data_IF_825743452617
#
_entry.id   IF_825743452617
#
_cell.length_a   1.000
_cell.length_b   1.000
_cell.length_c   1.000
_cell.angle_alpha   90.00
_cell.angle_beta   90.00
_cell.angle_gamma   90.00
#
_symmetry.space_group_name_H-M   'P 1'
#
loop_
_entity.id
_entity.type
_entity.pdbx_description
1 polymer ?
#
# COMPACT_ATOMS: atom_id res chain seq x y z
N UNK A 1 -14.90 -93.21 41.22
CA UNK A 1 -15.22 -92.12 40.37
C UNK A 1 -15.02 -91.06 40.47
N UNK A 2 -14.30 -90.24 39.94
CA UNK A 2 -13.46 -88.55 40.52
C UNK A 2 -14.30 -87.69 39.66
N UNK A 3 -14.78 -87.03 40.50
CA UNK A 3 -15.64 -85.83 39.50
C UNK A 3 -14.65 -84.59 39.48
N UNK A 4 -14.22 -84.09 38.22
CA UNK A 4 -13.72 -83.05 38.09
C UNK A 4 -14.73 -82.15 37.90
N UNK A 5 -14.59 -80.83 38.75
CA UNK A 5 -15.30 -79.69 38.88
C UNK A 5 -14.65 -78.66 37.81
N UNK A 6 -15.22 -78.34 36.43
CA UNK A 6 -14.73 -77.34 35.78
C UNK A 6 -14.98 -75.97 36.43
N UNK A 7 -14.18 -74.67 36.35
CA UNK A 7 -14.47 -73.69 37.13
C UNK A 7 -14.56 -72.93 35.40
N UNK A 8 -15.63 -72.61 35.25
CA UNK A 8 -15.61 -71.73 34.27
C UNK A 8 -15.17 -70.26 34.21
N UNK A 9 -14.46 -69.30 33.48
CA UNK A 9 -13.60 -68.55 33.65
C UNK A 9 -14.63 -67.44 33.71
N UNK A 10 -15.14 -66.81 34.26
CA UNK A 10 -15.91 -65.38 34.36
C UNK A 10 -15.29 -64.36 33.71
N UNK A 11 -15.63 -63.98 32.64
CA UNK A 11 -14.92 -63.10 31.58
C UNK A 11 -15.84 -61.55 32.50
N UNK A 12 -15.06 -60.60 32.97
CA UNK A 12 -15.77 -59.16 33.12
C UNK A 12 -14.92 -58.39 32.17
N UNK A 13 -16.57 -57.90 31.39
CA UNK A 13 -16.22 -56.48 30.57
C UNK A 13 -16.26 -55.69 31.55
N UNK A 14 -14.89 -54.85 31.74
CA UNK A 14 -14.82 -53.14 32.42
C UNK A 14 -15.77 -52.43 31.20
N UNK A 15 -16.44 -51.62 31.35
CA UNK A 15 -17.14 -50.39 30.61
C UNK A 15 -16.07 -49.57 30.68
N UNK A 16 -15.75 -48.90 29.23
CA UNK A 16 -14.96 -47.93 28.95
C UNK A 16 -15.01 -46.80 29.44
N UNK A 17 -13.79 -46.10 30.42
CA UNK A 17 -14.23 -44.89 31.19
C UNK A 17 -14.46 -43.70 30.49
N UNK A 18 -15.49 -42.80 31.01
CA UNK A 18 -16.07 -42.10 30.21
C UNK A 18 -14.99 -40.70 30.01
N UNK A 19 -14.30 -41.01 31.13
CA UNK A 19 -12.75 -39.45 31.26
C UNK A 19 -12.40 -39.67 30.47
N UNK A 20 -11.72 -40.43 29.21
CA UNK A 20 -11.34 -40.36 27.69
C UNK A 20 -11.97 -39.41 26.93
N UNK A 21 -13.18 -39.65 27.02
CA UNK A 21 -14.31 -38.97 25.84
C UNK A 21 -14.24 -37.59 26.01
N UNK A 22 -14.44 -37.10 27.38
CA UNK A 22 -14.00 -35.79 27.88
C UNK A 22 -12.69 -35.08 26.99
N UNK A 23 -11.48 -35.75 28.17
CA UNK A 23 -10.45 -35.14 27.58
C UNK A 23 -10.27 -35.00 25.93
N UNK A 24 -10.74 -35.66 24.94
CA UNK A 24 -10.68 -35.46 23.46
C UNK A 24 -11.72 -34.63 22.90
N UNK A 25 -12.36 -34.16 23.58
CA UNK A 25 -13.41 -33.21 23.25
C UNK A 25 -12.94 -32.02 23.84
N UNK A 26 -12.41 -31.66 24.89
CA UNK A 26 -11.64 -30.20 25.32
C UNK A 26 -10.76 -30.05 23.94
N UNK A 27 -10.05 -31.28 24.06
CA UNK A 27 -8.48 -30.79 22.91
C UNK A 27 -8.91 -30.65 21.97
N UNK A 28 -9.87 -31.05 20.92
CA UNK A 28 -10.48 -30.26 19.12
C UNK A 28 -11.04 -29.45 19.94
N UNK A 29 -11.91 -28.63 20.75
CA UNK A 29 -12.08 -27.72 20.45
C UNK A 29 -10.88 -26.17 21.54
N UNK A 30 -10.26 -26.81 22.11
CA UNK A 30 -9.22 -26.22 22.56
C UNK A 30 -7.93 -25.47 20.94
N UNK A 31 -8.09 -26.39 20.04
CA UNK A 31 -7.27 -26.19 18.96
C UNK A 31 -7.66 -25.43 18.04
N UNK A 32 -9.62 -25.76 18.36
CA UNK A 32 -10.27 -24.78 17.21
C UNK A 32 -10.38 -23.32 17.61
N UNK A 33 -9.92 -23.19 18.59
CA UNK A 33 -10.34 -21.54 19.46
C UNK A 33 -8.77 -20.81 19.09
N UNK A 34 -7.89 -22.00 18.67
CA UNK A 34 -6.46 -21.20 19.18
C UNK A 34 -6.23 -20.98 16.94
N UNK A 35 -6.52 -21.70 16.18
CA UNK A 35 -6.82 -21.53 14.93
C UNK A 35 -7.64 -20.50 15.22
N UNK A 36 -8.74 -20.12 15.51
CA UNK A 36 -9.46 -19.05 15.06
C UNK A 36 -8.77 -17.76 15.16
N UNK A 37 -8.41 -17.54 16.46
CA UNK A 37 -7.31 -16.34 17.14
C UNK A 37 -6.67 -16.18 15.84
N UNK A 38 -4.98 -17.35 15.94
CA UNK A 38 -4.43 -17.28 15.05
C UNK A 38 -4.76 -16.48 13.43
N UNK A 39 -5.78 -16.94 13.22
CA UNK A 39 -6.20 -16.70 11.63
C UNK A 39 -7.03 -15.13 12.24
N UNK A 40 -7.64 -14.66 13.20
CA UNK A 40 -8.10 -13.36 13.36
C UNK A 40 -6.83 -12.03 13.48
N UNK A 41 -5.48 -12.85 13.89
CA UNK A 41 -4.58 -12.23 14.55
C UNK A 41 -3.68 -12.07 12.70
N UNK A 42 -4.08 -12.77 11.93
CA UNK A 42 -3.55 -12.78 10.83
C UNK A 42 -3.86 -11.91 9.81
N UNK A 43 -5.63 -11.71 10.12
CA UNK A 43 -6.04 -11.00 9.41
C UNK A 43 -6.08 -9.34 9.56
N UNK A 44 -6.50 -9.22 11.12
CA UNK A 44 -5.66 -8.17 11.55
C UNK A 44 -4.16 -7.15 11.57
N UNK A 45 -3.45 -8.45 11.63
CA UNK A 45 -1.81 -7.65 11.40
C UNK A 45 -1.90 -7.33 10.02
N UNK A 46 -2.31 -8.39 8.61
CA UNK A 46 -2.72 -8.47 7.01
C UNK A 46 -3.30 -6.90 6.52
N UNK A 47 -4.46 -6.72 7.84
CA UNK A 47 -5.38 -5.35 7.78
C UNK A 47 -5.01 -4.53 8.17
N UNK A 48 -4.68 -4.79 9.68
CA UNK A 48 -4.41 -3.66 10.31
C UNK A 48 -3.11 -2.57 10.42
N UNK A 49 -2.61 -2.17 9.48
CA UNK A 49 -1.38 -1.52 9.39
C UNK A 49 -1.35 -0.46 8.12
N UNK A 50 -2.42 -0.26 7.69
CA UNK A 50 -2.79 1.00 6.35
C UNK A 50 -3.36 2.09 7.40
N UNK A 51 -2.50 3.09 7.69
CA UNK A 51 -3.21 4.48 8.39
C UNK A 51 -4.48 4.59 7.48
N UNK A 52 -5.58 4.87 8.42
CA UNK A 52 -6.44 5.41 7.02
C UNK A 52 -5.77 7.15 6.72
N UNK A 53 -5.04 7.29 5.80
CA UNK A 53 -4.96 8.20 4.99
C UNK A 53 -5.95 8.78 4.60
N UNK A 54 -6.21 9.52 5.92
CA UNK A 54 -7.54 11.04 5.47
C UNK A 54 -7.11 11.59 3.68
N UNK A 55 -7.34 11.38 3.14
CA UNK A 55 -7.24 11.56 1.57
C UNK A 55 -7.38 12.81 1.42
N UNK A 56 -6.46 13.94 2.07
CA UNK A 56 -6.63 14.93 1.88
C UNK A 56 -6.81 14.97 0.28
N UNK A 57 -8.20 16.30 -0.06
CA UNK A 57 -7.90 16.81 -1.36
C UNK A 57 -6.84 17.26 -1.58
N UNK A 58 -6.53 17.15 -3.31
CA UNK A 58 -5.55 17.25 -4.06
C UNK A 58 -5.28 18.61 -3.85
N UNK A 59 -6.13 19.60 -3.48
CA UNK A 59 -6.02 21.25 -4.24
C UNK A 59 -5.57 21.69 -2.28
N UNK A 60 -5.47 20.81 -1.28
CA UNK A 60 -4.83 20.89 0.01
C UNK A 60 -3.30 20.80 0.38
N UNK A 61 -2.90 20.08 -0.72
CA UNK A 61 -1.46 19.29 -0.88
C UNK A 61 -0.59 20.86 -1.51
N UNK A 62 0.55 20.90 -0.28
CA UNK A 62 1.68 22.03 -1.04
C UNK A 62 2.61 20.69 -2.01
N UNK A 63 2.86 21.46 -2.85
CA UNK A 63 3.80 20.74 -4.12
C UNK A 63 4.53 21.59 -4.53
N UNK A 64 5.81 21.34 -4.99
CA UNK A 64 7.40 21.59 -5.58
C UNK A 64 6.65 22.52 -6.81
N UNK A 65 6.84 23.91 -7.21
CA UNK A 65 6.70 24.52 -8.81
C UNK A 65 8.14 24.45 -9.52
N UNK A 66 8.58 24.75 -10.56
CA UNK A 66 9.34 25.07 -10.75
C UNK A 66 8.96 26.14 -12.04
N UNK A 67 9.52 27.40 -12.55
CA UNK A 67 9.74 28.16 -13.61
C UNK A 67 10.96 27.82 -14.82
N UNK A 68 10.75 28.03 -16.16
CA UNK A 68 11.79 27.92 -17.04
C UNK A 68 12.87 28.72 -16.31
N UNK A 69 13.00 29.68 -15.41
CA UNK A 69 14.43 30.38 -15.40
C UNK A 69 14.95 29.51 -13.95
N UNK A 70 14.41 27.95 -13.58
CA UNK A 70 14.91 27.53 -12.58
C UNK A 70 14.49 27.28 -11.34
N UNK A 71 13.91 28.85 -10.87
CA UNK A 71 13.17 29.24 -9.62
C UNK A 71 12.59 27.92 -9.01
N UNK A 72 12.63 27.91 -8.18
CA UNK A 72 11.79 26.65 -7.13
C UNK A 72 10.95 27.77 -5.75
N UNK A 73 9.82 27.23 -5.67
CA UNK A 73 8.46 27.46 -4.68
C UNK A 73 8.12 26.41 -4.50
N UNK A 74 7.38 26.85 -3.36
CA UNK A 74 6.16 25.50 -2.50
C UNK A 74 4.74 26.53 -2.38
N UNK A 75 3.76 26.04 -3.07
CA UNK A 75 2.23 26.29 -3.36
C UNK A 75 1.56 25.13 -3.14
N UNK A 76 0.23 25.57 -2.62
CA UNK A 76 -0.79 24.68 -3.16
C UNK A 76 -1.14 24.24 -4.49
N UNK A 77 -1.46 22.99 -4.69
CA UNK A 77 -2.51 22.38 -6.15
C UNK A 77 -3.12 23.27 -6.41
N UNK A 78 -2.86 23.65 -7.84
CA UNK A 78 -3.74 24.85 -8.73
C UNK A 78 -3.99 24.17 -10.18
N UNK A 79 -5.11 24.04 -10.29
CA UNK A 79 -5.38 24.13 -12.15
C UNK A 79 -4.39 25.31 -12.72
N UNK A 80 -4.02 24.83 -13.96
CA UNK A 80 -2.95 25.49 -14.29
C UNK A 80 -1.44 25.91 -14.37
N UNK A 81 -0.85 26.67 -14.25
CA UNK A 81 0.58 27.06 -14.45
C UNK A 81 -0.17 28.30 -13.44
N UNK A 82 1.40 28.18 -12.21
CA UNK A 82 1.24 29.70 -11.35
C UNK A 82 2.09 30.82 -11.67
N UNK A 83 2.35 31.48 -11.49
CA UNK A 83 3.42 32.85 -11.53
C UNK A 83 4.48 32.66 -10.76
N UNK A 84 5.94 32.55 -11.52
CA UNK A 84 6.87 32.45 -10.20
C UNK A 84 7.19 33.79 -9.23
N UNK A 85 7.19 33.69 -8.45
CA UNK A 85 7.34 34.75 -7.32
C UNK A 85 8.51 35.65 -7.81
N UNK A 86 10.05 35.01 -8.25
CA UNK A 86 10.96 35.44 -8.16
C UNK A 86 10.49 36.80 -9.63
N UNK A 87 10.29 35.85 -10.92
CA UNK A 87 10.26 36.51 -12.48
C UNK A 87 9.09 36.37 -12.93
N UNK A 88 8.30 35.93 -12.29
CA UNK A 88 6.58 36.23 -12.88
C UNK A 88 6.47 35.72 -14.37
N UNK A 89 7.65 34.59 -14.83
CA UNK A 89 7.45 33.00 -15.47
C UNK A 89 6.51 32.17 -15.34
N UNK A 90 5.71 31.63 -15.86
CA UNK A 90 4.62 30.41 -15.83
C UNK A 90 5.64 29.34 -15.12
N UNK A 91 5.53 28.50 -14.04
CA UNK A 91 5.99 27.71 -13.29
C UNK A 91 5.01 26.22 -13.19
N UNK A 92 5.44 25.61 -13.20
CA UNK A 92 5.10 24.12 -13.45
C UNK A 92 5.15 23.21 -11.72
N UNK A 93 4.37 22.50 -11.74
CA UNK A 93 4.74 21.31 -10.46
C UNK A 93 5.85 20.76 -11.08
N UNK A 94 6.41 20.26 -10.07
CA UNK A 94 8.09 19.63 -10.11
C UNK A 94 8.09 18.10 -9.73
N UNK A 95 8.00 17.53 -10.10
CA UNK A 95 8.10 16.03 -9.47
C UNK A 95 9.32 15.12 -9.98
N UNK A 96 9.63 14.43 -8.96
CA UNK A 96 10.92 13.75 -9.35
C UNK A 96 10.71 12.27 -9.80
N UNK A 97 11.14 11.49 -11.02
CA UNK A 97 10.75 10.04 -11.29
C UNK A 97 11.92 9.65 -11.43
N UNK A 98 12.16 8.21 -11.04
CA UNK A 98 13.45 7.35 -11.09
C UNK A 98 13.51 6.61 -12.35
N UNK A 99 14.39 6.17 -12.65
CA UNK A 99 14.91 5.35 -14.00
C UNK A 99 15.71 4.31 -13.12
N UNK A 100 15.41 3.33 -13.60
CA UNK A 100 16.71 2.16 -12.22
C UNK A 100 18.05 2.62 -12.99
N UNK A 101 18.11 2.73 -14.31
CA UNK A 101 19.44 3.08 -15.06
C UNK A 101 20.26 3.87 -14.59
N UNK A 102 19.05 4.96 -15.21
CA UNK A 102 19.80 6.66 -15.22
C UNK A 102 19.54 7.43 -14.54
N UNK A 103 18.79 7.00 -13.09
CA UNK A 103 18.60 7.94 -12.32
C UNK A 103 17.62 9.01 -11.87
N UNK A 104 17.42 10.18 -11.33
CA UNK A 104 16.13 10.72 -11.04
C UNK A 104 15.95 11.56 -12.14
N UNK A 105 14.88 11.70 -12.66
CA UNK A 105 14.17 12.43 -13.76
C UNK A 105 13.22 13.99 -13.34
N UNK A 106 13.91 14.58 -13.52
CA UNK A 106 12.90 16.24 -13.78
C UNK A 106 11.39 15.94 -14.32
N UNK A 107 10.53 15.91 -13.91
CA UNK A 107 9.10 16.33 -14.93
C UNK A 107 8.65 17.27 -14.44
N UNK A 108 8.06 18.29 -15.57
CA UNK A 108 7.06 18.99 -15.10
C UNK A 108 5.88 18.66 -15.55
N UNK A 109 5.09 19.07 -14.62
CA UNK A 109 2.87 18.64 -14.75
C UNK A 109 2.45 19.73 -14.57
N UNK A 110 1.77 20.26 -15.59
CA UNK A 110 0.30 20.71 -15.33
C UNK A 110 -1.19 19.92 -14.63
N UNK A 111 -1.73 20.77 -13.72
CA UNK A 111 -3.17 19.85 -13.59
C UNK A 111 -4.20 20.89 -14.02
N UNK A 112 -4.78 20.08 -14.71
CA UNK A 112 -6.44 20.69 -15.19
C UNK A 112 -7.48 19.82 -14.15
N UNK A 113 -8.88 20.18 -14.44
CA UNK A 113 -10.32 19.77 -13.64
C UNK A 113 -10.31 18.51 -14.54
N UNK A 114 -11.03 17.29 -13.92
CA UNK A 114 -11.65 16.11 -14.40
C UNK A 114 -13.14 16.70 -14.25
N UNK A 115 -13.87 15.57 -15.28
CA UNK A 115 -15.07 15.94 -15.72
C UNK A 115 -16.00 16.32 -13.97
N UNK A 116 -15.51 15.91 -12.98
CA UNK A 116 -15.67 16.09 -11.92
C UNK A 116 -15.24 17.18 -10.69
N UNK A 117 -14.61 18.24 -11.46
CA UNK A 117 -14.21 19.31 -10.79
C UNK A 117 -12.93 19.27 -10.02
N UNK A 118 -12.17 17.83 -9.80
CA UNK A 118 -11.04 17.41 -8.98
C UNK A 118 -9.69 17.48 -9.49
N UNK A 119 -8.56 18.24 -9.17
CA UNK A 119 -7.67 18.37 -9.87
C UNK A 119 -6.85 16.76 -10.07
N UNK A 120 -6.31 17.06 -11.72
CA UNK A 120 -5.44 15.79 -12.05
C UNK A 120 -4.71 16.73 -13.07
N UNK A 121 -3.39 15.78 -12.74
CA UNK A 121 -2.64 15.70 -13.89
C UNK A 121 -2.69 15.76 -15.63
N UNK A 122 -2.90 16.60 -16.01
CA UNK A 122 -3.21 16.45 -17.60
C UNK A 122 -2.53 16.48 -18.78
N UNK A 123 -1.04 17.37 -18.29
CA UNK A 123 -0.44 17.09 -19.48
C UNK A 123 1.33 17.26 -18.45
N UNK A 124 2.55 16.57 -19.00
CA UNK A 124 3.28 16.50 -18.52
C UNK A 124 5.02 16.93 -19.35
N UNK A 125 5.82 17.02 -18.95
CA UNK A 125 6.97 17.89 -19.81
C UNK A 125 8.30 16.68 -19.36
N UNK A 126 8.95 15.96 -19.87
CA UNK A 126 10.19 15.10 -19.42
C UNK A 126 10.70 15.47 -19.69
N UNK A 127 12.43 16.11 -19.24
CA UNK A 127 13.26 17.47 -18.97
C UNK A 127 12.82 17.70 -20.06
N UNK A 128 14.26 18.39 -21.61
CA UNK A 128 13.39 19.02 -22.25
C UNK A 128 12.47 18.64 -23.61
N UNK A 129 11.75 17.24 -23.76
CA UNK A 129 10.74 16.79 -24.32
C UNK A 129 9.34 18.06 -24.58
N UNK A 130 8.87 17.86 -25.41
CA UNK A 130 7.38 18.55 -25.78
C UNK A 130 6.52 18.27 -24.69
N UNK A 131 5.74 19.18 -24.45
CA UNK A 131 4.19 18.51 -23.66
C UNK A 131 3.63 17.56 -23.95
N UNK A 132 3.14 16.15 -23.48
CA UNK A 132 2.69 15.26 -23.84
C UNK A 132 1.20 15.36 -23.18
N UNK A 133 0.35 14.72 -23.19
CA UNK A 133 -1.13 13.95 -22.12
C UNK A 133 -0.32 13.45 -21.09
N UNK A 134 -0.68 13.14 -19.77
CA UNK A 134 -0.42 12.74 -18.81
C UNK A 134 -0.91 11.15 -19.07
N UNK A 135 -0.22 10.41 -18.59
CA UNK A 135 -0.04 8.76 -18.53
C UNK A 135 -0.21 7.95 -17.37
N UNK A 136 -0.16 7.01 -17.42
CA UNK A 136 -0.09 5.71 -16.40
C UNK A 136 1.59 5.13 -16.17
N UNK A 137 2.57 5.38 -17.05
CA UNK A 137 3.63 5.49 -17.69
C UNK A 137 4.55 6.34 -18.03
N UNK A 138 5.80 6.82 -17.79
CA UNK A 138 6.76 7.81 -18.17
C UNK A 138 7.77 6.53 -18.56
N UNK A 139 8.54 6.77 -20.09
CA UNK A 139 9.54 6.10 -20.45
C UNK A 139 10.62 7.39 -20.31
N UNK A 140 12.04 6.88 -19.54
CA UNK A 140 13.12 7.19 -19.57
C UNK A 140 13.25 8.04 -20.80
N UNK A 141 14.01 9.53 -21.08
CA UNK A 141 14.67 9.97 -22.37
C UNK A 141 15.52 9.02 -22.80
N UNK A 142 16.38 8.29 -21.75
CA UNK A 142 17.33 7.70 -22.21
C UNK A 142 17.55 6.38 -22.57
N UNK A 143 16.81 5.32 -22.03
CA UNK A 143 16.47 4.23 -22.21
C UNK A 143 15.30 3.85 -22.55
N UNK A 144 13.87 4.62 -22.24
CA UNK A 144 12.69 4.37 -22.38
C UNK A 144 11.69 3.33 -21.58
N UNK A 145 12.90 2.67 -20.72
CA UNK A 145 12.00 1.89 -19.83
C UNK A 145 11.27 3.09 -19.07
N UNK A 146 10.41 1.87 -18.21
CA UNK A 146 9.11 2.87 -17.34
C UNK A 146 9.85 3.57 -16.21
N UNK A 147 9.66 4.77 -15.99
CA UNK A 147 10.26 5.14 -14.96
C UNK A 147 8.70 4.97 -13.52
N UNK A 148 9.44 4.93 -12.73
CA UNK A 148 8.87 5.29 -10.71
C UNK A 148 9.09 6.67 -10.53
N UNK A 149 7.47 7.48 -10.20
CA UNK A 149 7.42 7.95 -9.52
C UNK A 149 7.99 8.24 -8.00
N UNK A 150 9.25 9.27 -7.47
CA UNK A 150 9.58 9.19 -6.37
C UNK A 150 8.46 10.21 -5.48
N UNK A 151 7.87 9.80 -4.79
CA UNK A 151 7.46 10.59 -4.21
C UNK A 151 8.03 11.25 -3.01
N UNK A 152 7.71 12.55 -3.28
CA UNK A 152 8.93 13.35 -2.41
C UNK A 152 9.45 12.59 -1.19
N UNK A 153 10.56 11.92 -0.46
CA UNK A 153 10.70 12.12 0.78
C UNK A 153 10.29 13.24 1.37
N UNK A 154 9.02 12.86 2.30
CA UNK A 154 8.71 13.78 3.76
C UNK A 154 9.81 14.40 3.99
N UNK A 155 9.54 15.69 4.22
CA UNK A 155 10.66 16.81 4.64
C UNK A 155 11.43 16.39 5.68
N UNK A 156 12.36 16.14 5.82
CA UNK A 156 13.50 15.69 7.14
C UNK A 156 12.68 17.00 8.26
N UNK A 157 12.53 16.40 9.04
CA UNK A 157 11.90 17.88 10.21
C UNK A 157 12.58 18.31 10.37
N UNK A 158 12.46 19.99 10.08
CA UNK A 158 12.90 20.70 9.97
C UNK A 158 12.99 21.50 11.60
#
# INVERSE_FOLDING_TARGET
>A
MSSLRGTTPRIKIVAPDDGGRRAATYSVCGALLMAALAFYAWNYWRDGGTPSFVARPLEEVTLTWQCPNGHRFRAEAAAGPLPCPTCRAQAFVLQVYKCAEHGPVAVLGVFGRDSAGRLEIQRIKIADQPWQPAGRRYPCPVCQEPMIWLRDPAPADE
#
